data_IF_341580105238
#
_entry.id   IF_341580105238
#
_cell.length_a   1.000
_cell.length_b   1.000
_cell.length_c   1.000
_cell.angle_alpha   90.00
_cell.angle_beta   90.00
_cell.angle_gamma   90.00
#
_symmetry.space_group_name_H-M   'P 1'
#
loop_
_entity.id
_entity.type
_entity.pdbx_description
1 polymer ?
#
# COMPACT_ATOMS: atom_id res chain seq x y z
N UNK A 1 -1.49 -43.41 7.33
CA UNK A 1 -2.23 -42.15 6.45
C UNK A 1 -3.19 -40.84 7.16
N UNK A 2 -2.41 -40.00 7.22
CA UNK A 2 -2.88 -38.32 8.66
C UNK A 2 -3.72 -37.78 7.30
N UNK A 3 -5.30 -37.60 7.71
CA UNK A 3 -5.87 -37.23 6.93
C UNK A 3 -5.61 -35.04 6.75
N UNK A 4 -4.58 -34.60 5.83
CA UNK A 4 -4.70 -34.00 5.77
C UNK A 4 -6.29 -32.92 5.53
N UNK A 5 -6.45 -32.53 6.56
CA UNK A 5 -7.90 -31.38 6.48
C UNK A 5 -6.85 -30.06 5.81
N UNK A 6 -7.45 -30.25 4.73
CA UNK A 6 -7.99 -29.29 3.62
C UNK A 6 -9.14 -28.09 4.42
N UNK A 7 -8.01 -27.61 5.41
CA UNK A 7 -9.26 -26.18 5.48
C UNK A 7 -9.09 -25.20 4.33
N UNK A 8 -9.79 -25.63 3.56
CA UNK A 8 -10.61 -24.76 2.90
C UNK A 8 -11.16 -24.01 3.41
N UNK A 9 -10.99 -23.11 4.08
CA UNK A 9 -11.58 -22.00 4.40
C UNK A 9 -11.74 -21.61 2.99
N UNK A 10 -13.27 -21.75 3.14
CA UNK A 10 -14.18 -20.91 1.88
C UNK A 10 -14.37 -19.75 2.50
N UNK A 11 -13.54 -19.01 1.76
CA UNK A 11 -12.94 -17.74 1.35
C UNK A 11 -13.63 -17.30 -0.08
N UNK A 12 -15.15 -17.46 0.11
CA UNK A 12 -16.52 -16.63 0.42
C UNK A 12 -15.93 -15.15 -0.35
N UNK A 13 -15.61 -14.51 -1.63
CA UNK A 13 -15.08 -12.94 -1.87
C UNK A 13 -16.32 -12.55 -1.43
N UNK A 14 -15.71 -12.02 -0.74
CA UNK A 14 -16.76 -10.87 0.62
C UNK A 14 -16.33 -10.05 -0.02
N UNK A 15 -16.92 -9.58 -0.97
CA UNK A 15 -16.98 -7.95 -1.44
C UNK A 15 -15.71 -7.44 -0.90
N UNK A 16 -15.04 -7.00 -1.73
CA UNK A 16 -13.55 -6.16 -2.12
C UNK A 16 -14.49 -4.73 -2.34
N UNK A 17 -14.73 -4.07 -1.14
CA UNK A 17 -15.17 -2.77 -0.77
C UNK A 17 -14.29 -2.18 -1.44
N UNK A 18 -13.85 -2.08 -2.12
CA UNK A 18 -13.13 -0.73 -3.05
C UNK A 18 -13.75 0.39 -2.37
N UNK A 19 -13.13 1.17 -1.77
CA UNK A 19 -13.97 3.03 -1.76
C UNK A 19 -14.27 3.61 -3.39
N UNK A 20 -15.12 2.66 -3.47
CA UNK A 20 -16.04 3.57 -4.61
C UNK A 20 -15.68 4.93 -4.65
N UNK A 21 -14.99 5.93 -4.88
CA UNK A 21 -15.18 6.93 -5.42
C UNK A 21 -15.54 7.02 -7.07
N UNK A 22 -16.74 7.69 -7.18
CA UNK A 22 -17.39 7.76 -8.04
C UNK A 22 -16.53 7.84 -9.24
N UNK A 23 -15.54 8.80 -9.35
CA UNK A 23 -14.38 9.52 -9.90
C UNK A 23 -13.00 9.28 -9.15
N UNK A 24 -12.14 9.28 -10.26
CA UNK A 24 -10.70 8.86 -10.00
C UNK A 24 -9.52 9.88 -10.32
N UNK A 25 -8.73 10.70 -9.55
CA UNK A 25 -7.53 11.21 -10.28
C UNK A 25 -6.40 10.16 -10.71
N UNK A 26 -5.90 10.37 -11.96
CA UNK A 26 -4.61 9.61 -12.17
C UNK A 26 -3.71 10.65 -12.96
N UNK A 27 -2.53 10.24 -13.17
CA UNK A 27 -1.52 10.67 -14.46
C UNK A 27 -1.61 12.25 -13.67
N UNK A 28 -1.00 12.71 -12.16
CA UNK A 28 -1.30 14.26 -12.22
C UNK A 28 1.20 14.55 -12.67
N UNK A 29 0.66 15.07 -13.21
CA UNK A 29 1.83 15.74 -13.47
C UNK A 29 2.06 17.15 -12.85
N UNK A 30 3.26 17.57 -12.78
CA UNK A 30 3.48 18.64 -12.18
C UNK A 30 4.54 19.65 -13.20
N UNK A 31 3.83 20.67 -13.34
CA UNK A 31 5.02 21.93 -14.46
C UNK A 31 5.09 22.83 -13.45
N UNK A 32 6.33 23.39 -12.96
CA UNK A 32 6.05 25.15 -12.62
C UNK A 32 6.86 25.34 -13.48
N UNK A 33 6.53 26.66 -14.17
CA UNK A 33 6.92 28.00 -14.62
C UNK A 33 6.61 29.68 -14.40
N UNK A 34 8.32 30.04 -13.94
CA UNK A 34 7.67 31.23 -13.71
C UNK A 34 6.92 31.06 -12.13
N UNK A 35 5.66 32.15 -11.98
CA UNK A 35 4.92 32.01 -10.66
C UNK A 35 4.11 31.36 -10.60
N UNK A 36 3.87 30.39 -11.54
CA UNK A 36 2.49 29.13 -11.59
C UNK A 36 3.29 27.86 -11.63
N UNK A 37 2.67 27.32 -10.73
CA UNK A 37 2.48 25.95 -10.53
C UNK A 37 1.18 25.15 -11.46
N UNK A 38 1.18 24.78 -12.54
CA UNK A 38 0.41 23.43 -13.32
C UNK A 38 0.05 22.41 -12.92
N UNK A 39 -0.67 21.99 -12.46
CA UNK A 39 -1.51 20.21 -12.25
C UNK A 39 -2.24 19.95 -13.36
N UNK A 40 -1.18 19.07 -14.03
CA UNK A 40 -1.96 18.11 -15.19
C UNK A 40 -2.72 17.06 -14.31
N UNK A 41 -3.53 17.16 -14.53
CA UNK A 41 -4.40 15.14 -14.51
C UNK A 41 -5.38 14.86 -15.01
N UNK A 42 -5.77 13.45 -15.28
CA UNK A 42 -6.50 12.75 -15.89
C UNK A 42 -7.56 12.62 -14.56
N UNK A 43 -9.17 13.12 -14.99
CA UNK A 43 -9.83 12.48 -14.52
C UNK A 43 -10.94 11.76 -14.93
N UNK A 44 -10.85 10.17 -14.14
CA UNK A 44 -11.66 8.83 -14.82
C UNK A 44 -12.62 8.56 -13.82
N UNK A 45 -13.91 8.11 -14.05
CA UNK A 45 -15.03 7.65 -13.09
C UNK A 45 -15.86 6.29 -13.64
N UNK A 46 -16.84 5.78 -12.65
CA UNK A 46 -17.89 5.00 -13.35
C UNK A 46 -18.88 5.84 -13.96
N UNK A 47 -18.63 7.20 -13.86
CA UNK A 47 -19.77 8.02 -14.22
C UNK A 47 -19.02 8.88 -15.43
N UNK A 48 -18.78 8.01 -16.28
CA UNK A 48 -18.02 9.16 -17.64
C UNK A 48 -18.68 10.41 -17.91
N UNK A 49 -20.00 10.56 -17.60
CA UNK A 49 -20.76 11.78 -18.69
C UNK A 49 -21.10 12.66 -17.28
N UNK A 50 -21.06 12.41 -16.20
CA UNK A 50 -21.45 13.36 -14.94
C UNK A 50 -20.16 14.40 -14.70
N UNK A 51 -20.29 15.71 -14.75
CA UNK A 51 -19.39 16.46 -14.15
C UNK A 51 -19.56 16.61 -12.98
N UNK A 52 -17.79 16.81 -12.47
CA UNK A 52 -17.98 16.85 -10.79
C UNK A 52 -16.82 18.22 -10.51
N UNK A 53 -16.52 18.83 -9.12
CA UNK A 53 -15.54 19.82 -9.17
C UNK A 53 -14.31 18.89 -8.65
N UNK A 54 -12.84 19.63 -8.51
CA UNK A 54 -11.78 19.25 -8.08
C UNK A 54 -11.29 20.68 -7.74
N UNK A 55 -10.50 19.79 -6.24
CA UNK A 55 -10.00 21.13 -5.50
C UNK A 55 -8.52 20.24 -5.28
N UNK A 56 -7.93 21.57 -5.62
CA UNK A 56 -6.35 21.49 -5.14
C UNK A 56 -5.67 21.58 -4.09
N UNK A 57 -5.06 20.97 -3.14
CA UNK A 57 -4.38 20.73 -1.88
C UNK A 57 -2.93 20.76 -2.20
N UNK A 58 -2.06 21.14 -0.71
CA UNK A 58 -1.05 20.19 -0.68
C UNK A 58 -1.21 19.56 0.93
N UNK A 59 0.39 18.68 0.39
CA UNK A 59 0.67 18.34 2.07
C UNK A 59 2.24 18.60 2.24
N UNK A 60 2.63 19.21 3.28
CA UNK A 60 4.45 18.74 3.67
C UNK A 60 4.54 17.45 3.95
N UNK A 61 6.00 16.93 4.69
CA UNK A 61 6.38 16.12 4.73
C UNK A 61 5.84 15.64 6.43
N UNK A 62 5.03 16.46 7.20
CA UNK A 62 4.72 16.97 8.48
C UNK A 62 3.13 16.33 8.40
N UNK A 63 2.93 15.78 6.90
CA UNK A 63 1.26 15.59 6.08
C UNK A 63 0.26 16.67 6.72
N UNK A 64 0.55 17.98 7.30
CA UNK A 64 0.06 19.34 7.29
C UNK A 64 -0.50 20.08 6.05
N UNK A 65 -2.20 19.78 5.65
CA UNK A 65 -2.26 20.74 4.61
C UNK A 65 -2.90 21.93 4.46
N UNK A 66 -2.70 22.15 3.44
CA UNK A 66 -2.74 23.47 2.95
C UNK A 66 -3.67 23.91 1.85
N UNK A 67 -4.64 24.87 1.47
CA UNK A 67 -5.51 25.24 0.34
C UNK A 67 -4.31 26.29 -0.37
N UNK A 68 -4.47 26.48 -1.51
CA UNK A 68 -3.74 27.58 -2.41
C UNK A 68 -4.62 28.57 -2.46
N UNK A 69 -4.38 29.83 -2.20
CA UNK A 69 -5.24 31.20 -2.58
C UNK A 69 -5.22 31.09 -4.57
N UNK A 70 -6.20 31.83 -5.20
CA UNK A 70 -5.62 32.02 -6.57
C UNK A 70 -5.51 31.06 -7.43
N UNK A 71 -6.56 29.89 -7.84
CA UNK A 71 -6.82 28.91 -8.31
C UNK A 71 -7.35 28.79 -9.39
N UNK A 72 -6.82 28.88 -10.76
CA UNK A 72 -7.57 28.28 -11.65
C UNK A 72 -7.93 27.18 -12.64
N UNK A 73 -9.18 26.99 -12.73
CA UNK A 73 -10.09 27.44 -12.36
C UNK A 73 -10.41 27.30 -11.43
N UNK A 74 -11.28 27.91 -11.16
CA UNK A 74 -12.18 28.59 -9.37
C UNK A 74 -12.56 26.68 -8.81
N UNK A 75 -12.50 26.69 -7.78
CA UNK A 75 -12.83 25.65 -6.95
C UNK A 75 -14.21 24.98 -6.87
N UNK A 76 -14.86 25.70 -7.55
CA UNK A 76 -16.56 25.38 -7.82
C UNK A 76 -16.57 24.94 -9.37
N UNK A 77 -15.66 24.85 -10.50
CA UNK A 77 -15.52 24.71 -11.66
C UNK A 77 -15.58 23.37 -11.74
N UNK A 78 -17.06 22.98 -12.42
CA UNK A 78 -16.96 21.27 -12.49
C UNK A 78 -16.39 20.39 -14.01
N UNK A 79 -15.57 19.57 -13.92
CA UNK A 79 -14.68 19.12 -14.93
C UNK A 79 -15.70 18.27 -15.34
N UNK A 80 -15.60 18.10 -16.48
CA UNK A 80 -16.26 16.60 -17.28
C UNK A 80 -15.18 15.95 -17.19
N UNK A 81 -15.43 14.61 -16.45
CA UNK A 81 -14.32 13.27 -16.70
C UNK A 81 -13.93 12.99 -17.84
N UNK A 82 -12.38 12.93 -18.22
CA UNK A 82 -11.85 12.86 -19.76
C UNK A 82 -10.12 12.95 -19.43
N UNK A 83 -9.55 13.38 -20.54
CA UNK A 83 -8.08 13.85 -20.45
C UNK A 83 -7.80 15.11 -20.28
N UNK A 84 -7.26 15.51 -19.58
CA UNK A 84 -6.36 16.53 -19.45
C UNK A 84 -6.46 17.94 -18.92
N UNK A 85 -7.36 17.61 -17.54
CA UNK A 85 -7.92 18.73 -17.11
C UNK A 85 -6.48 19.51 -16.43
N UNK A 86 -6.00 20.82 -16.31
CA UNK A 86 -5.17 21.45 -15.80
C UNK A 86 -5.72 22.30 -14.55
N UNK A 87 -5.25 22.16 -13.48
CA UNK A 87 -5.38 23.32 -12.50
C UNK A 87 -3.75 24.40 -12.18
N UNK A 88 -4.16 25.27 -12.41
CA UNK A 88 -3.06 26.35 -12.23
C UNK A 88 -3.10 27.19 -11.01
N UNK A 89 -2.17 27.04 -10.13
CA UNK A 89 -2.23 28.09 -8.70
C UNK A 89 -0.84 29.16 -8.98
N UNK A 90 -1.46 30.23 -9.31
CA UNK A 90 -0.48 31.80 -9.08
C UNK A 90 0.27 31.35 -8.16
N UNK A 91 1.76 30.91 -7.82
CA UNK A 91 2.50 31.34 -6.85
C UNK A 91 2.50 32.60 -6.06
N UNK A 92 1.97 33.35 -5.18
CA UNK A 92 2.37 34.40 -4.39
C UNK A 92 3.50 34.04 -3.42
N UNK A 93 4.50 35.08 -3.51
CA UNK A 93 5.59 35.05 -2.29
C UNK A 93 5.53 35.39 -1.26
N UNK A 94 4.17 35.51 -0.74
CA UNK A 94 3.28 35.24 0.31
C UNK A 94 3.38 34.04 1.02
N UNK A 95 2.63 33.48 -0.07
CA UNK A 95 1.57 31.80 0.56
C UNK A 95 3.02 30.44 0.37
N UNK A 96 3.72 30.73 -0.75
CA UNK A 96 5.13 29.78 -0.42
C UNK A 96 6.13 29.58 0.74
N UNK A 97 6.02 28.69 1.40
CA UNK A 97 6.84 28.66 2.29
C UNK A 97 8.47 27.61 1.37
N UNK A 98 9.25 28.36 1.09
CA UNK A 98 10.54 28.35 0.20
C UNK A 98 11.12 26.57 0.78
N UNK A 99 11.00 26.61 2.34
CA UNK A 99 11.23 25.26 2.95
C UNK A 99 11.14 24.15 3.27
N UNK A 100 9.51 23.95 2.47
CA UNK A 100 8.97 22.91 2.59
C UNK A 100 8.81 22.46 1.19
N UNK A 101 8.88 20.90 1.12
CA UNK A 101 8.72 20.13 -0.10
C UNK A 101 6.92 19.76 0.35
N UNK A 102 6.54 20.66 -0.82
CA UNK A 102 4.76 20.37 -0.85
C UNK A 102 4.55 19.53 -1.76
N UNK A 103 3.76 18.69 -1.89
CA UNK A 103 3.23 17.21 -2.41
C UNK A 103 1.89 17.55 -2.80
N UNK A 104 1.37 18.00 -3.99
CA UNK A 104 0.16 18.05 -4.27
C UNK A 104 -0.63 16.66 -4.36
N UNK A 105 -2.42 17.50 -3.61
CA UNK A 105 -3.53 16.41 -3.34
C UNK A 105 -4.43 17.42 -4.40
N UNK A 106 -4.97 16.70 -5.33
CA UNK A 106 -6.34 16.86 -5.81
C UNK A 106 -7.18 15.68 -5.37
N UNK A 107 -8.51 16.70 -4.99
CA UNK A 107 -9.78 15.82 -4.06
C UNK A 107 -11.14 16.31 -4.90
N UNK A 108 -11.62 15.23 -5.39
CA UNK A 108 -12.70 15.46 -6.39
C UNK A 108 -14.01 15.28 -5.42
N UNK A 109 -14.68 16.73 -5.62
CA UNK A 109 -16.21 16.51 -5.20
C UNK A 109 -16.29 17.50 -3.68
N UNK A 110 -17.03 16.92 -2.90
CA UNK A 110 -16.94 17.38 -1.68
C UNK A 110 -15.86 16.91 -0.86
N UNK A 111 -14.69 17.83 -0.53
CA UNK A 111 -13.43 17.47 0.49
C UNK A 111 -13.68 17.07 1.59
N UNK A 112 -14.92 17.08 2.31
CA UNK A 112 -15.18 16.11 3.50
C UNK A 112 -15.76 14.58 3.26
N UNK A 113 -15.97 14.73 2.33
CA UNK A 113 -16.38 12.84 1.90
C UNK A 113 -15.28 12.48 1.48
N UNK A 114 -14.30 12.88 1.05
CA UNK A 114 -12.65 12.36 0.67
C UNK A 114 -12.52 10.66 1.56
N UNK A 115 -11.85 10.12 1.37
CA UNK A 115 -11.67 8.34 1.73
C UNK A 115 -10.28 8.88 1.89
N UNK A 116 -9.18 8.61 2.22
CA UNK A 116 -7.71 8.70 2.62
C UNK A 116 -7.59 7.20 2.89
N UNK A 117 -8.35 6.47 2.78
CA UNK A 117 -7.68 5.17 3.49
C UNK A 117 -8.34 4.57 5.10
N UNK A 118 -8.34 3.73 5.35
CA UNK A 118 -8.27 3.02 6.61
C UNK A 118 -6.99 3.38 7.74
N UNK A 119 -7.14 3.59 8.74
CA UNK A 119 -6.14 4.12 9.30
C UNK A 119 -4.90 2.75 10.00
N UNK A 120 -3.92 3.13 11.12
CA UNK A 120 -2.94 1.85 11.18
C UNK A 120 -3.79 0.61 11.61
N UNK A 121 -5.26 0.30 12.01
CA UNK A 121 -5.85 -0.58 12.38
C UNK A 121 -5.94 -1.60 11.16
N UNK A 122 -5.54 -1.25 9.78
CA UNK A 122 -5.53 -2.51 8.42
C UNK A 122 -4.06 -2.98 8.85
N UNK A 123 -3.17 -2.77 9.79
CA UNK A 123 -2.39 -3.45 9.72
C UNK A 123 -2.61 -4.77 10.47
N UNK A 124 -3.87 -5.47 11.37
CA UNK A 124 -4.21 -6.49 11.80
C UNK A 124 -4.71 -7.22 10.61
N UNK A 125 -5.04 -6.61 9.87
CA UNK A 125 -5.64 -7.69 8.30
C UNK A 125 -4.47 -8.19 7.50
N UNK A 126 -3.77 -7.49 7.55
CA UNK A 126 -1.80 -7.87 6.91
C UNK A 126 -1.50 -8.98 7.95
N UNK A 127 -1.84 -8.81 9.41
CA UNK A 127 -1.44 -9.78 10.70
C UNK A 127 -2.00 -11.05 10.10
N UNK A 128 -3.14 -11.32 9.89
CA UNK A 128 -3.91 -12.19 9.46
C UNK A 128 -4.10 -13.01 8.21
N UNK A 129 -3.64 -11.91 7.43
CA UNK A 129 -3.48 -12.63 5.85
C UNK A 129 -2.53 -11.40 5.10
N UNK A 130 -1.07 -11.83 4.73
CA UNK A 130 0.27 -11.10 3.97
C UNK A 130 -0.66 -10.39 3.04
N UNK A 131 -0.59 -8.77 2.64
CA UNK A 131 -0.89 -8.73 1.78
C UNK A 131 -2.49 -7.83 1.82
N UNK A 132 -3.61 -8.36 2.65
CA UNK A 132 -4.59 -7.86 3.23
C UNK A 132 -5.37 -6.43 3.69
N UNK A 133 -4.15 -6.02 4.18
CA UNK A 133 -4.50 -4.61 4.75
C UNK A 133 -4.05 -3.30 3.94
N UNK A 134 -3.40 -3.99 2.80
CA UNK A 134 -3.37 -3.09 1.56
C UNK A 134 -4.49 -2.69 0.80
N UNK A 135 -5.22 -3.81 0.67
CA UNK A 135 -6.20 -2.99 0.36
C UNK A 135 -7.36 -1.83 0.85
N UNK A 136 -7.14 -2.01 2.35
CA UNK A 136 -7.72 -0.62 2.66
C UNK A 136 -7.02 0.36 3.31
N UNK A 137 -5.67 0.48 2.92
CA UNK A 137 -4.81 1.43 3.14
C UNK A 137 -4.50 2.26 1.65
N UNK A 138 -4.91 1.71 0.94
CA UNK A 138 -4.21 2.35 -0.52
C UNK A 138 -5.15 1.77 -2.26
N UNK A 139 -5.32 2.31 -2.97
CA UNK A 139 -5.51 1.38 -3.84
C UNK A 139 -4.92 0.46 -4.39
N UNK A 140 -5.00 -0.40 -4.76
CA UNK A 140 -4.08 -1.74 -4.60
C UNK A 140 -4.11 -1.45 -6.43
N UNK A 141 -5.04 -0.95 -7.35
CA UNK A 141 -5.03 -1.05 -8.45
C UNK A 141 -3.41 -0.41 -9.18
N UNK A 142 -2.55 0.72 -8.55
CA UNK A 142 -1.60 1.43 -8.50
C UNK A 142 -0.30 0.82 -8.19
N UNK A 143 -0.40 0.41 -7.36
CA UNK A 143 0.73 -0.61 -6.58
C UNK A 143 1.45 -1.35 -7.26
N UNK A 144 2.67 -0.83 -7.90
CA UNK A 144 3.77 -1.76 -8.21
C UNK A 144 3.77 -3.29 -8.31
N UNK A 145 3.29 -3.90 -6.77
CA UNK A 145 3.32 -4.98 -6.39
C UNK A 145 2.02 -5.51 -6.06
N UNK A 146 0.94 -6.45 -6.39
CA UNK A 146 -0.31 -6.42 -6.24
C UNK A 146 -0.05 -6.94 -4.38
N UNK A 147 -1.32 -6.58 -3.86
CA UNK A 147 -1.35 -7.08 -2.53
C UNK A 147 -1.25 -8.63 -2.82
N UNK A 148 -2.06 -9.55 -3.70
CA UNK A 148 -2.65 -10.59 -3.64
C UNK A 148 -0.44 -11.58 -4.28
N UNK A 149 -0.11 -11.04 -5.12
CA UNK A 149 1.27 -11.45 -5.27
C UNK A 149 2.26 -11.48 -3.93
N UNK A 150 2.03 -10.44 -2.78
CA UNK A 150 2.67 -10.59 -1.62
C UNK A 150 2.15 -11.86 -0.57
N UNK A 151 0.78 -12.23 -0.85
CA UNK A 151 0.35 -13.38 -0.17
C UNK A 151 0.79 -14.45 -0.73
N UNK A 152 0.29 -14.89 -2.20
CA UNK A 152 1.48 -15.40 -3.20
C UNK A 152 3.37 -16.11 -2.46
N UNK A 153 3.94 -15.13 -2.70
CA UNK A 153 4.84 -14.57 -2.64
C UNK A 153 5.31 -15.88 -0.89
N UNK A 154 4.96 -14.53 0.12
CA UNK A 154 5.26 -15.43 1.74
C UNK A 154 4.25 -16.75 1.30
N UNK A 155 3.57 -16.80 0.86
CA UNK A 155 2.85 -18.95 0.76
C UNK A 155 3.92 -19.69 0.11
N UNK A 156 4.12 -19.37 -1.25
CA UNK A 156 5.27 -20.37 -1.81
C UNK A 156 6.60 -20.37 -0.64
N UNK A 157 7.43 -19.00 -0.08
CA UNK A 157 8.25 -18.93 0.42
C UNK A 157 8.30 -20.12 1.55
N UNK A 158 7.23 -19.81 2.18
CA UNK A 158 6.47 -20.67 3.73
C UNK A 158 6.41 -22.03 3.56
N UNK A 159 5.59 -22.53 2.23
CA UNK A 159 5.58 -24.27 2.00
C UNK A 159 6.81 -24.65 1.19
N UNK A 160 7.38 -24.26 0.55
CA UNK A 160 8.88 -24.52 -0.11
C UNK A 160 9.29 -24.34 1.52
N UNK A 161 9.69 -24.12 2.63
CA UNK A 161 10.65 -23.78 3.47
C UNK A 161 9.69 -25.39 4.85
N UNK A 162 8.98 -25.34 4.45
CA UNK A 162 8.15 -26.51 5.15
C UNK A 162 8.67 -27.55 4.60
N UNK A 163 8.34 -28.03 3.23
CA UNK A 163 8.47 -28.80 2.53
C UNK A 163 10.08 -29.29 2.49
N UNK A 164 11.30 -28.11 2.75
CA UNK A 164 12.55 -28.75 2.64
C UNK A 164 12.83 -29.15 3.77
N UNK A 165 12.28 -28.93 5.04
CA UNK A 165 12.12 -28.85 6.21
C UNK A 165 11.89 -30.76 6.37
N UNK A 166 10.71 -30.50 5.95
CA UNK A 166 10.26 -32.71 5.96
C UNK A 166 11.44 -33.34 5.30
N UNK A 167 11.41 -32.71 4.51
CA UNK A 167 12.80 -33.83 3.14
C UNK A 167 14.15 -33.79 3.90
N UNK A 168 14.02 -33.46 5.41
CA UNK A 168 15.73 -33.34 6.07
C UNK A 168 15.69 -34.59 6.77
N UNK A 169 17.07 -35.37 6.31
CA UNK A 169 17.62 -36.76 7.17
C UNK A 169 18.79 -36.54 7.22
N UNK A 170 18.85 -37.39 8.21
CA UNK A 170 20.35 -37.66 8.62
C UNK A 170 20.91 -38.39 8.43
N UNK A 171 22.18 -38.72 7.92
CA UNK A 171 22.53 -39.85 7.80
C UNK A 171 22.82 -40.93 8.51
N UNK A 172 23.08 -42.24 8.66
CA UNK A 172 23.28 -42.82 9.78
C UNK A 172 24.97 -42.52 10.65
N UNK A 173 24.77 -42.50 11.84
CA UNK A 173 26.21 -42.17 12.92
C UNK A 173 26.99 -42.78 12.22
N UNK A 174 28.11 -42.65 12.48
CA UNK A 174 29.81 -43.58 12.33
C UNK A 174 29.92 -44.10 13.81
N UNK A 175 30.11 -45.72 14.19
CA UNK A 175 30.53 -46.21 14.92
C UNK A 175 31.95 -46.57 15.12
N UNK A 176 32.63 -46.01 16.30
CA UNK A 176 33.46 -47.14 16.39
C UNK A 176 34.00 -48.59 16.45
N UNK A 177 35.19 -49.52 16.14
CA UNK A 177 35.02 -51.01 16.65
C UNK A 177 34.36 -51.48 17.88
N UNK A 178 34.70 -50.03 18.95
CA UNK A 178 33.79 -50.34 20.02
C UNK A 178 32.84 -49.74 20.65
N UNK A 179 32.25 -49.77 19.58
CA UNK A 179 30.27 -49.21 19.53
C UNK A 179 30.36 -48.41 19.98
N UNK A 180 31.33 -46.82 20.24
CA UNK A 180 30.90 -45.48 20.59
C UNK A 180 31.08 -44.68 19.42
N UNK A 181 30.10 -44.14 19.29
CA UNK A 181 29.34 -42.89 18.00
C UNK A 181 30.83 -41.76 18.08
N UNK A 182 31.29 -41.84 17.00
CA UNK A 182 32.36 -41.04 16.87
C UNK A 182 31.90 -39.79 16.36
N UNK A 183 31.18 -40.29 14.99
CA UNK A 183 30.65 -38.79 14.34
C UNK A 183 28.87 -38.87 14.15
N UNK A 184 27.91 -37.75 14.41
CA UNK A 184 27.10 -38.00 14.06
C UNK A 184 26.89 -37.67 12.38
N UNK A 185 25.20 -38.42 12.68
CA UNK A 185 25.10 -38.78 10.94
C UNK A 185 25.11 -36.76 10.46
N UNK A 186 25.38 -36.65 9.54
CA UNK A 186 25.18 -35.51 8.21
C UNK A 186 23.55 -34.83 8.63
N UNK A 187 23.28 -34.02 8.53
CA UNK A 187 22.22 -33.42 7.90
C UNK A 187 22.53 -33.03 6.26
N UNK A 188 21.39 -34.16 5.77
CA UNK A 188 21.29 -33.92 4.06
C UNK A 188 19.66 -33.10 4.20
N UNK A 189 20.33 -31.61 3.48
CA UNK A 189 19.71 -30.73 3.01
C UNK A 189 19.10 -31.06 1.64
N UNK A 190 18.06 -30.66 0.94
CA UNK A 190 16.94 -30.85 0.06
C UNK A 190 17.62 -29.85 -1.14
N UNK A 191 17.55 -28.84 -1.01
CA UNK A 191 18.31 -27.65 -2.17
C UNK A 191 19.21 -27.34 -1.73
N UNK A 192 19.89 -26.90 -0.59
CA UNK A 192 21.57 -26.24 -0.24
C UNK A 192 21.10 -26.01 1.43
N UNK A 193 22.56 -26.19 2.07
CA UNK A 193 22.36 -25.77 3.33
C UNK A 193 21.76 -24.85 4.18
N UNK A 194 21.37 -24.94 4.78
CA UNK A 194 19.80 -23.95 5.39
C UNK A 194 18.75 -23.58 4.55
N UNK A 195 18.27 -24.25 3.53
CA UNK A 195 17.24 -24.24 3.05
C UNK A 195 15.85 -23.93 3.39
N UNK A 196 15.63 -24.87 4.15
CA UNK A 196 14.07 -24.29 5.32
C UNK A 196 14.19 -23.10 5.57
N UNK A 197 15.31 -22.75 6.82
CA UNK A 197 15.49 -21.80 7.61
C UNK A 197 15.54 -20.52 6.19
N UNK A 198 16.62 -20.33 5.35
CA UNK A 198 16.26 -19.09 4.39
C UNK A 198 14.89 -19.26 4.02
N UNK A 199 14.00 -20.31 3.56
CA UNK A 199 13.10 -20.18 2.85
C UNK A 199 11.83 -19.53 4.12
N UNK A 200 11.69 -20.35 5.19
CA UNK A 200 10.77 -19.86 5.97
C UNK A 200 10.87 -18.54 6.50
N UNK A 201 12.61 -17.96 6.72
CA UNK A 201 12.79 -16.52 7.26
C UNK A 201 12.64 -15.56 5.98
N UNK A 202 12.68 -15.48 5.00
CA UNK A 202 12.13 -14.87 3.56
C UNK A 202 10.56 -14.97 3.99
N UNK A 203 10.01 -15.87 3.80
CA UNK A 203 8.44 -15.93 3.93
C UNK A 203 7.87 -14.62 4.97
N UNK A 204 8.38 -15.00 6.61
CA UNK A 204 8.41 -14.13 7.57
C UNK A 204 8.78 -13.24 6.79
N UNK A 205 10.11 -12.40 6.87
CA UNK A 205 10.19 -11.07 6.38
C UNK A 205 9.59 -10.82 5.64
N UNK A 206 8.93 -11.21 4.19
CA UNK A 206 7.99 -10.59 3.37
C UNK A 206 6.89 -10.02 4.45
N UNK A 207 6.40 -11.14 4.90
CA UNK A 207 5.16 -10.89 5.87
C UNK A 207 5.48 -9.68 6.81
N UNK A 208 6.11 -9.85 7.71
CA UNK A 208 6.36 -8.35 8.65
C UNK A 208 6.55 -7.44 7.79
N UNK A 209 7.33 -6.79 7.19
CA UNK A 209 7.25 -5.78 5.84
C UNK A 209 6.39 -5.52 5.50
N UNK A 210 5.52 -6.05 5.13
CA UNK A 210 3.69 -6.10 5.06
C UNK A 210 3.02 -5.21 5.69
N UNK A 211 2.77 -5.82 7.22
CA UNK A 211 2.47 -5.41 8.20
C UNK A 211 3.11 -4.28 8.62
N UNK A 212 4.44 -4.14 8.56
CA UNK A 212 5.11 -2.90 8.88
C UNK A 212 4.74 -1.34 7.92
N UNK A 213 4.53 -1.80 6.67
CA UNK A 213 3.76 -0.99 5.65
C UNK A 213 2.67 -0.45 6.05
N UNK A 214 1.30 -1.46 5.75
CA UNK A 214 0.23 -0.86 6.12
C UNK A 214 -0.24 -0.46 7.63
N UNK A 215 0.88 -0.14 8.46
CA UNK A 215 0.80 0.69 9.75
C UNK A 215 1.35 1.90 9.30
N UNK A 216 2.50 1.66 8.68
CA UNK A 216 2.90 3.36 8.34
C UNK A 216 1.70 3.68 7.60
N UNK A 217 1.61 3.00 6.80
CA UNK A 217 0.67 4.25 5.35
C UNK A 217 -0.76 4.08 6.33
N UNK A 218 -0.85 3.59 7.03
CA UNK A 218 -2.56 3.98 7.69
C UNK A 218 -2.71 4.89 8.98
N UNK A 219 -1.31 4.93 9.45
CA UNK A 219 -0.94 5.92 10.42
C UNK A 219 -0.86 6.98 9.47
N UNK A 220 -0.11 7.60 8.15
CA UNK A 220 -0.40 8.76 7.66
C UNK A 220 -1.46 9.42 7.18
N UNK A 221 -2.36 7.68 6.70
CA UNK A 221 -3.79 8.18 6.33
C UNK A 221 -4.65 8.70 7.31
N UNK A 222 -4.46 8.13 8.90
CA UNK A 222 -4.96 8.97 9.97
C UNK A 222 -4.98 10.46 9.98
N UNK A 223 -3.55 10.87 9.91
CA UNK A 223 -2.98 11.82 10.25
C UNK A 223 -3.35 13.33 8.76
N UNK A 224 -3.59 12.74 7.95
CA UNK A 224 -4.14 12.86 6.49
C UNK A 224 -5.03 13.69 7.01
N UNK A 225 -6.28 12.83 7.36
CA UNK A 225 -7.50 12.97 7.77
C UNK A 225 -8.01 13.84 8.61
N UNK A 226 -7.10 13.84 9.59
CA UNK A 226 -7.67 14.63 10.99
C UNK A 226 -6.56 16.11 10.33
N UNK A 227 -6.03 16.17 9.57
CA UNK A 227 -5.37 17.70 9.51
C UNK A 227 -6.48 18.11 7.98
N UNK A 228 -6.91 17.11 7.19
CA UNK A 228 -7.99 17.94 6.28
C UNK A 228 -8.92 18.47 6.92
N UNK A 229 -9.87 17.27 7.81
CA UNK A 229 -10.82 17.82 8.58
C UNK A 229 -10.43 19.23 9.55
N UNK A 230 -9.70 19.38 10.08
CA UNK A 230 -9.28 20.27 10.68
C UNK A 230 -9.37 22.10 9.92
N UNK A 231 -8.65 21.35 8.74
CA UNK A 231 -8.62 22.79 8.04
C UNK A 231 -10.20 23.11 7.13
N UNK A 232 -10.83 22.00 6.96
CA UNK A 232 -11.87 22.81 6.80
C UNK A 232 -13.05 22.99 7.64
N UNK A 233 -12.75 23.05 9.06
CA UNK A 233 -13.61 23.27 9.85
C UNK A 233 -13.13 25.06 10.01
N UNK A 234 -11.59 25.14 9.64
CA UNK A 234 -11.40 26.60 10.07
C UNK A 234 -11.52 27.47 8.88
N UNK A 235 -12.19 26.99 7.75
CA UNK A 235 -12.93 27.72 6.53
C UNK A 235 -13.84 28.19 6.57
#
# INVERSE_FOLDING_TARGET
MRKLFLLLIGIQPWLIYAQHQNYKISDVDLSIRFDTLSVDFFLGGKHATLPTSAQLYFFDQDLHIYKPENVSPDTLFLFQPGKQHHIIWKINEKSWKKDKMLSPLVVVGNPSANNFGMGPEAAFLSLVVPGLGNYFVEDSRYQRIKPYMRTAAVAAFLSAGIYASNQRYRTEPSYSVGGEMWKSGEVKYRFFRNDAELLIGTGVAIWLSDIIWVAIRGTNNRTLKKNFNTMIITL
#
